data_IF_977210158713
#
_entry.id   IF_977210158713
#
_cell.length_a   1.000
_cell.length_b   1.000
_cell.length_c   1.000
_cell.angle_alpha   90.00
_cell.angle_beta   90.00
_cell.angle_gamma   90.00
#
_symmetry.space_group_name_H-M   'P 1'
#
loop_
_entity.id
_entity.type
_entity.pdbx_description
1 polymer ?
#
# COMPACT_ATOMS: atom_id res chain seq x y z
N UNK A 1 8.29 -6.30 -13.44
CA UNK A 1 7.47 -5.40 -14.34
C UNK A 1 6.44 -4.67 -13.64
N UNK A 2 6.10 -3.31 -13.87
CA UNK A 2 4.53 -2.91 -12.71
C UNK A 2 3.60 -2.47 -13.86
N UNK A 3 2.44 -2.43 -13.10
CA UNK A 3 0.89 -2.47 -13.78
C UNK A 3 0.93 -0.99 -15.02
N UNK A 4 1.40 -0.38 -14.36
CA UNK A 4 1.64 1.06 -15.23
C UNK A 4 2.60 0.79 -16.38
N UNK A 5 2.61 0.02 -17.37
CA UNK A 5 3.53 0.14 -18.41
C UNK A 5 2.60 -0.76 -19.56
N UNK A 6 3.21 0.08 -20.67
CA UNK A 6 2.84 -0.47 -22.17
C UNK A 6 2.85 -1.89 -22.35
N UNK A 7 3.95 -2.38 -21.67
CA UNK A 7 4.38 -4.20 -22.10
C UNK A 7 3.43 -4.55 -21.18
N UNK A 8 2.57 -4.73 -20.05
CA UNK A 8 2.26 -5.01 -18.98
C UNK A 8 0.50 -4.82 -19.61
N UNK A 9 0.15 -3.43 -20.33
CA UNK A 9 -1.16 -3.30 -20.87
C UNK A 9 -1.45 -4.15 -22.17
N UNK A 10 -0.28 -3.78 -22.72
CA UNK A 10 -0.85 -4.45 -24.49
C UNK A 10 -0.62 -5.62 -24.67
N UNK A 11 0.43 -6.45 -23.66
CA UNK A 11 0.96 -7.67 -24.34
C UNK A 11 1.16 -8.42 -23.29
N UNK A 12 1.35 -8.48 -21.50
CA UNK A 12 1.62 -9.41 -20.57
C UNK A 12 -0.12 -9.64 -20.16
N UNK A 13 -1.05 -8.73 -19.70
CA UNK A 13 -2.43 -8.59 -19.34
C UNK A 13 -3.05 -9.66 -20.19
N UNK A 14 -3.17 -9.14 -21.67
CA UNK A 14 -4.47 -9.31 -22.64
C UNK A 14 -3.61 -11.02 -23.14
N UNK A 15 -2.42 -11.18 -22.94
CA UNK A 15 -2.11 -12.75 -23.22
C UNK A 15 -2.42 -13.53 -21.94
N UNK A 16 -2.61 -13.47 -21.08
CA UNK A 16 -2.80 -13.79 -19.72
C UNK A 16 -4.00 -14.37 -19.58
N UNK A 17 -5.00 -12.88 -19.81
CA UNK A 17 -6.29 -13.12 -19.75
C UNK A 17 -6.97 -14.57 -20.76
N UNK A 18 -6.20 -14.29 -21.93
CA UNK A 18 -6.72 -14.88 -23.28
C UNK A 18 -6.42 -16.46 -22.77
N UNK A 19 -5.05 -17.00 -22.71
CA UNK A 19 -4.91 -18.32 -21.98
C UNK A 19 -5.50 -18.70 -20.95
N UNK A 20 -5.38 -17.82 -19.98
CA UNK A 20 -6.87 -18.32 -18.65
C UNK A 20 -8.19 -18.96 -18.91
N UNK A 21 -8.31 -17.96 -19.80
CA UNK A 21 -10.69 -18.41 -20.41
C UNK A 21 -10.42 -19.44 -21.59
N UNK A 22 -9.02 -19.47 -22.14
CA UNK A 22 -8.74 -20.64 -23.03
C UNK A 22 -8.56 -22.49 -22.12
N UNK A 23 -8.18 -22.16 -21.04
CA UNK A 23 -7.60 -23.27 -20.32
C UNK A 23 -8.97 -23.78 -19.47
N UNK A 24 -9.38 -25.32 -20.02
CA UNK A 24 -10.42 -25.83 -19.49
C UNK A 24 -10.95 -25.39 -18.11
N UNK A 25 -9.77 -25.98 -16.96
CA UNK A 25 -10.49 -26.94 -15.96
C UNK A 25 -9.47 -25.29 -14.87
N UNK A 26 -10.12 -25.00 -14.11
CA UNK A 26 -9.66 -24.82 -12.26
C UNK A 26 -8.03 -25.10 -12.21
N UNK A 27 -7.69 -26.33 -12.32
CA UNK A 27 -6.58 -26.89 -11.82
C UNK A 27 -5.58 -26.20 -13.18
N UNK A 28 -5.63 -26.12 -13.93
CA UNK A 28 -4.72 -25.73 -15.06
C UNK A 28 -4.54 -24.15 -14.88
N UNK A 29 -5.94 -23.72 -15.16
CA UNK A 29 -5.80 -22.09 -14.92
C UNK A 29 -5.13 -21.83 -13.44
N UNK A 30 -4.80 -22.35 -12.20
CA UNK A 30 -4.30 -22.04 -11.41
C UNK A 30 -2.67 -22.24 -11.49
N UNK A 31 -2.51 -23.06 -12.25
CA UNK A 31 -1.07 -23.85 -12.45
C UNK A 31 -0.44 -22.22 -13.71
N UNK A 32 -1.30 -22.27 -14.78
CA UNK A 32 -1.21 -21.29 -15.62
C UNK A 32 -0.66 -19.39 -14.55
N UNK A 33 -1.68 -19.31 -13.97
CA UNK A 33 -1.28 -17.98 -13.00
C UNK A 33 -0.04 -18.13 -11.92
N UNK A 34 0.54 -19.29 -11.31
CA UNK A 34 1.61 -19.24 -10.54
C UNK A 34 2.61 -19.32 -11.50
N UNK A 35 2.81 -20.00 -12.97
CA UNK A 35 3.99 -19.48 -13.77
C UNK A 35 4.22 -18.28 -14.23
N UNK A 36 2.60 -17.29 -14.33
CA UNK A 36 2.75 -15.98 -15.06
C UNK A 36 2.99 -15.16 -13.85
N UNK A 37 2.94 -15.69 -12.79
CA UNK A 37 3.38 -14.56 -11.06
C UNK A 37 4.62 -14.55 -11.38
N UNK A 38 5.62 -15.81 -11.30
CA UNK A 38 6.33 -16.11 -10.80
C UNK A 38 7.23 -15.43 -12.13
N UNK A 39 7.35 -15.40 -13.15
CA UNK A 39 7.83 -15.01 -14.71
C UNK A 39 7.41 -13.11 -14.46
N UNK A 40 6.49 -12.61 -14.16
CA UNK A 40 6.05 -11.49 -13.08
C UNK A 40 7.12 -10.94 -12.92
N UNK A 41 7.21 -11.28 -11.26
CA UNK A 41 8.09 -11.51 -10.42
C UNK A 41 9.75 -11.39 -10.92
N UNK A 42 9.90 -12.63 -11.29
CA UNK A 42 11.37 -12.51 -11.97
C UNK A 42 11.90 -11.78 -13.10
N UNK A 43 11.11 -11.11 -13.94
CA UNK A 43 11.07 -9.77 -14.90
C UNK A 43 11.98 -8.86 -14.02
N UNK A 44 11.24 -8.68 -12.82
CA UNK A 44 12.23 -7.46 -11.84
C UNK A 44 13.08 -7.89 -11.34
N UNK A 45 13.43 -9.23 -10.68
CA UNK A 45 13.91 -9.72 -9.65
C UNK A 45 14.30 -11.08 -9.59
N UNK A 46 14.96 -11.32 -10.84
CA UNK A 46 15.34 -12.51 -11.49
C UNK A 46 16.27 -13.50 -10.14
N UNK A 47 16.98 -13.29 -9.62
CA UNK A 47 17.83 -13.73 -8.31
C UNK A 47 16.75 -14.40 -7.07
N UNK A 48 15.43 -13.32 -7.14
CA UNK A 48 14.95 -12.67 -5.82
C UNK A 48 13.31 -13.81 -5.78
N UNK A 49 13.44 -14.33 -7.08
CA UNK A 49 12.27 -15.14 -7.22
C UNK A 49 12.33 -16.62 -6.81
N UNK A 50 13.75 -17.19 -6.35
CA UNK A 50 14.11 -18.08 -6.03
C UNK A 50 14.14 -17.45 -4.26
N UNK A 51 14.72 -16.71 -3.65
CA UNK A 51 14.17 -16.57 -2.48
C UNK A 51 12.50 -17.10 -1.75
N UNK A 52 11.73 -16.17 -2.85
CA UNK A 52 10.76 -16.15 -2.96
C UNK A 52 9.97 -17.77 -2.57
N UNK A 53 10.33 -18.43 -3.87
CA UNK A 53 9.83 -19.81 -3.71
C UNK A 53 10.51 -20.35 -2.42
N UNK A 54 11.32 -20.29 -1.82
CA UNK A 54 12.17 -21.07 -0.74
C UNK A 54 10.92 -20.62 0.43
N UNK A 55 10.93 -19.17 0.52
CA UNK A 55 9.99 -18.56 1.43
C UNK A 55 8.51 -19.66 1.58
N UNK A 56 7.91 -19.59 0.28
CA UNK A 56 7.08 -20.61 0.01
C UNK A 56 6.92 -21.82 0.46
N UNK A 57 8.22 -22.21 0.23
CA UNK A 57 8.27 -23.72 0.26
C UNK A 57 8.16 -23.93 2.07
N UNK A 58 9.06 -23.34 2.18
CA UNK A 58 9.75 -23.23 3.66
C UNK A 58 8.32 -23.10 5.08
N UNK A 59 7.44 -21.95 4.33
CA UNK A 59 6.12 -22.22 5.61
C UNK A 59 4.98 -22.78 5.38
N UNK A 60 4.41 -23.54 3.55
CA UNK A 60 3.92 -24.82 3.43
C UNK A 60 4.56 -26.38 4.63
N UNK A 61 5.71 -26.37 4.72
CA UNK A 61 6.12 -27.29 5.44
C UNK A 61 6.13 -26.65 6.97
N UNK A 62 5.88 -25.76 7.31
CA UNK A 62 5.57 -25.16 9.00
C UNK A 62 4.23 -25.55 9.10
N UNK A 63 3.25 -24.89 8.14
CA UNK A 63 1.62 -25.63 7.57
C UNK A 63 1.64 -26.80 7.99
N UNK A 64 2.33 -27.67 7.41
CA UNK A 64 2.31 -28.76 7.15
C UNK A 64 2.36 -29.79 8.95
N UNK A 65 3.67 -29.01 9.59
CA UNK A 65 4.07 -29.43 10.55
C UNK A 65 2.92 -29.12 12.02
N UNK A 66 2.04 -28.07 11.33
CA UNK A 66 1.58 -27.13 12.60
C UNK A 66 0.39 -28.21 12.67
N UNK A 67 -0.20 -28.98 11.62
CA UNK A 67 -0.96 -30.19 11.93
C UNK A 67 -0.76 -30.73 13.11
N UNK A 68 -0.07 -30.97 13.94
CA UNK A 68 0.19 -32.02 15.39
C UNK A 68 -0.39 -31.32 16.02
N UNK A 69 -1.28 -32.76 16.80
CA UNK A 69 -2.20 -32.38 18.30
C UNK A 69 -1.29 -31.70 19.45
N UNK A 70 -0.21 -31.90 19.26
CA UNK A 70 0.93 -31.53 20.61
C UNK A 70 1.32 -29.98 20.71
N UNK A 71 0.50 -29.41 21.38
CA UNK A 71 0.37 -28.14 21.90
C UNK A 71 1.85 -27.52 22.23
N UNK A 72 2.59 -27.79 22.78
CA UNK A 72 3.78 -27.74 23.08
C UNK A 72 4.91 -27.72 21.73
N UNK A 73 4.62 -28.56 20.86
CA UNK A 73 5.41 -29.00 19.77
C UNK A 73 4.68 -27.19 18.73
N UNK A 74 3.40 -27.64 18.51
CA UNK A 74 2.79 -26.20 17.83
C UNK A 74 3.59 -25.18 18.09
N UNK A 75 4.00 -24.43 19.40
CA UNK A 75 4.25 -23.76 20.03
C UNK A 75 5.68 -23.11 19.56
N UNK A 76 6.46 -23.91 19.72
CA UNK A 76 7.38 -24.81 19.04
C UNK A 76 7.97 -24.10 17.50
N UNK A 77 7.28 -24.83 16.45
CA UNK A 77 7.05 -24.86 15.43
C UNK A 77 6.72 -23.12 15.19
N UNK A 78 5.72 -22.51 15.50
CA UNK A 78 5.17 -20.89 15.33
C UNK A 78 6.46 -20.71 16.14
N UNK A 79 6.97 -20.39 16.95
CA UNK A 79 8.20 -19.66 17.44
C UNK A 79 9.42 -19.52 16.33
N UNK A 80 9.88 -20.73 15.62
CA UNK A 80 10.57 -21.27 14.78
C UNK A 80 10.71 -20.49 13.54
N UNK A 81 9.26 -20.68 12.83
CA UNK A 81 8.23 -19.87 11.93
C UNK A 81 8.82 -18.53 11.71
N UNK A 82 7.77 -18.12 12.76
CA UNK A 82 8.27 -16.72 13.14
C UNK A 82 9.40 -15.97 12.93
N UNK A 83 10.70 -16.23 13.63
CA UNK A 83 11.88 -16.26 13.64
C UNK A 83 12.86 -16.11 12.52
N UNK A 84 12.35 -17.81 11.52
CA UNK A 84 12.75 -17.06 10.37
C UNK A 84 12.05 -16.44 9.56
N UNK A 85 10.85 -16.06 9.09
CA UNK A 85 10.23 -14.86 8.34
C UNK A 85 10.72 -13.83 9.01
N UNK A 86 10.83 -13.18 10.13
CA UNK A 86 11.02 -11.97 10.91
C UNK A 86 12.96 -11.72 10.19
N UNK A 87 13.74 -12.67 10.85
CA UNK A 87 14.95 -12.70 10.21
C UNK A 87 15.19 -12.92 9.17
N UNK A 88 14.29 -13.13 7.80
CA UNK A 88 14.44 -12.11 6.69
C UNK A 88 14.20 -11.32 6.02
N UNK A 89 13.44 -10.95 6.79
CA UNK A 89 13.17 -9.40 6.77
C UNK A 89 14.60 -8.09 7.59
N UNK A 90 15.22 -8.84 8.65
CA UNK A 90 15.90 -8.03 9.11
C UNK A 90 17.01 -8.61 8.66
N UNK A 91 17.37 -9.19 7.57
CA UNK A 91 18.59 -9.15 6.71
C UNK A 91 18.87 -8.20 5.47
N UNK A 92 17.54 -8.40 5.02
CA UNK A 92 17.71 -8.09 3.71
C UNK A 92 16.93 -6.28 3.92
N UNK A 93 16.44 -5.87 4.93
CA UNK A 93 15.38 -4.72 5.02
C UNK A 93 16.33 -4.31 5.99
N UNK A 94 16.52 -4.47 7.21
CA UNK A 94 17.13 -4.20 8.71
C UNK A 94 18.22 -3.72 8.63
N UNK A 95 19.60 -5.04 8.42
CA UNK A 95 20.85 -4.84 9.09
C UNK A 95 21.97 -3.64 8.28
N UNK A 96 21.29 -2.87 7.43
CA UNK A 96 22.31 -1.67 7.10
C UNK A 96 21.85 -1.00 7.99
N UNK A 97 20.40 -0.21 8.30
CA UNK A 97 20.19 0.41 9.20
C UNK A 97 20.36 0.59 10.65
N UNK A 98 20.77 -0.80 11.17
CA UNK A 98 21.17 -0.93 12.24
C UNK A 98 22.56 -1.32 12.76
N UNK A 99 23.59 -1.91 11.47
CA UNK A 99 24.67 -1.21 11.14
C UNK A 99 25.33 0.43 11.27
N UNK A 100 24.62 0.68 10.45
CA UNK A 100 24.67 2.19 10.44
C UNK A 100 24.59 3.03 11.83
N UNK A 101 23.37 2.50 12.50
CA UNK A 101 22.96 2.90 13.81
C UNK A 101 23.84 2.60 14.63
N UNK A 102 24.52 1.24 14.87
CA UNK A 102 25.44 0.59 15.52
C UNK A 102 26.80 2.02 15.53
N UNK A 103 27.13 2.44 14.27
CA UNK A 103 28.21 2.65 13.75
C UNK A 103 28.28 4.39 14.28
N UNK A 104 27.13 5.16 14.29
CA UNK A 104 27.22 6.39 14.89
C UNK A 104 26.99 6.47 16.32
N UNK A 105 26.23 5.41 16.93
CA UNK A 105 26.13 5.45 18.69
C UNK A 105 27.76 5.07 18.94
N UNK A 106 28.57 4.30 18.43
CA UNK A 106 29.64 3.69 19.01
C UNK A 106 31.25 4.34 18.47
N UNK A 107 31.27 4.43 17.26
CA UNK A 107 31.97 5.57 16.33
C UNK A 107 33.03 3.92 15.74
N UNK A 108 32.06 3.42 15.77
CA UNK A 108 32.60 1.79 14.93
C UNK A 108 32.18 2.40 13.00
N UNK A 109 33.33 1.56 12.18
CA UNK A 109 33.15 1.13 10.96
C UNK A 109 32.91 0.36 10.30
N UNK A 110 31.97 -0.55 11.18
CA UNK A 110 31.16 -2.05 10.91
C UNK A 110 31.24 -1.67 9.08
N UNK A 111 31.32 -2.44 8.27
CA UNK A 111 31.26 -2.46 7.11
C UNK A 111 29.87 -2.61 6.69
N UNK A 112 29.10 -2.19 5.81
CA UNK A 112 27.72 -2.18 5.40
C UNK A 112 27.68 -3.76 4.36
N UNK A 113 26.25 -4.58 4.90
CA UNK A 113 26.07 -5.55 3.96
C UNK A 113 25.72 -5.80 2.58
N UNK A 114 25.00 -4.15 2.26
CA UNK A 114 24.99 -3.70 0.92
C UNK A 114 23.72 -4.90 0.23
N UNK A 115 23.15 -5.37 0.60
CA UNK A 115 21.96 -6.33 -0.35
C UNK A 115 20.57 -5.43 -0.52
N UNK A 116 20.54 -5.36 -1.64
CA UNK A 116 19.92 -5.13 -2.34
C UNK A 116 18.63 -6.06 -2.07
N UNK A 117 17.45 -4.59 -1.34
CA UNK A 117 16.00 -4.80 -0.80
C UNK A 117 15.19 -5.85 -2.00
N UNK A 118 14.72 -6.98 -1.49
CA UNK A 118 13.49 -7.53 -2.73
C UNK A 118 12.52 -7.34 -2.58
N UNK A 119 11.81 -6.55 -3.98
CA UNK A 119 10.67 -6.18 -3.97
C UNK A 119 9.88 -6.81 -3.72
N UNK A 120 8.93 -6.27 -2.65
CA UNK A 120 7.40 -6.85 -2.10
C UNK A 120 7.81 -8.00 -0.98
N UNK A 121 8.85 -7.86 -0.45
CA UNK A 121 9.75 -9.07 0.92
C UNK A 121 8.65 -8.88 1.49
N UNK A 122 8.58 -7.90 2.03
CA UNK A 122 7.45 -7.12 3.42
C UNK A 122 5.68 -7.96 3.32
N UNK A 123 5.77 -7.78 1.66
CA UNK A 123 4.26 -8.33 1.80
C UNK A 123 4.25 -9.79 1.60
N UNK A 124 4.83 -10.27 0.86
CA UNK A 124 4.83 -11.80 0.84
C UNK A 124 5.49 -12.62 2.21
N UNK A 125 6.36 -11.65 3.18
CA UNK A 125 6.28 -12.61 4.52
C UNK A 125 5.20 -12.36 5.31
N UNK A 126 4.66 -11.27 5.04
CA UNK A 126 3.16 -10.81 6.30
C UNK A 126 2.21 -11.79 5.43
N UNK A 127 2.17 -12.31 3.82
CA UNK A 127 1.40 -12.91 3.86
C UNK A 127 1.42 -14.57 4.56
N UNK A 128 2.62 -14.86 4.21
CA UNK A 128 3.27 -16.38 4.88
C UNK A 128 3.08 -16.40 6.08
N UNK A 129 3.40 -15.22 6.75
CA UNK A 129 2.91 -15.64 8.59
C UNK A 129 1.47 -15.63 8.66
N UNK A 130 0.65 -15.02 7.72
CA UNK A 130 -0.53 -15.28 8.17
C UNK A 130 -1.09 -16.40 7.88
N UNK A 131 -0.75 -17.46 7.27
CA UNK A 131 -0.95 -18.48 6.72
C UNK A 131 -0.89 -19.12 7.77
N UNK A 132 0.23 -19.49 8.32
CA UNK A 132 1.52 -20.26 9.44
C UNK A 132 0.21 -19.48 10.54
N UNK A 133 -0.15 -18.81 10.77
CA UNK A 133 -0.43 -17.95 12.42
C UNK A 133 -2.21 -18.96 12.12
N UNK A 134 -2.19 -18.40 10.78
CA UNK A 134 -4.03 -19.01 10.98
C UNK A 134 -4.01 -20.53 11.08
N UNK A 135 -2.83 -21.50 10.43
CA UNK A 135 -3.06 -22.55 10.77
C UNK A 135 -2.61 -23.29 12.45
N UNK A 136 -1.92 -21.99 13.10
CA UNK A 136 -1.40 -22.22 14.18
C UNK A 136 -2.86 -22.09 15.09
N UNK A 137 -3.59 -20.83 15.06
CA UNK A 137 -5.24 -20.51 15.40
C UNK A 137 -6.06 -21.98 15.00
N UNK A 138 -5.97 -22.80 14.45
CA UNK A 138 -6.94 -23.44 14.17
C UNK A 138 -7.73 -22.66 13.06
N UNK A 139 -7.56 -21.77 12.28
CA UNK A 139 -8.53 -20.51 11.51
C UNK A 139 -8.53 -21.50 10.08
N UNK A 140 -7.82 -22.07 9.95
CA UNK A 140 -7.30 -22.57 8.71
C UNK A 140 -6.94 -24.38 8.75
N UNK A 141 -7.28 -25.28 8.14
CA UNK A 141 -6.44 -26.61 7.82
C UNK A 141 -5.72 -26.40 7.22
N UNK A 142 -4.34 -27.13 7.62
CA UNK A 142 -2.94 -27.41 7.14
C UNK A 142 -3.08 -27.90 5.68
N UNK A 143 -2.72 -26.66 4.76
CA UNK A 143 -3.11 -27.04 2.86
C UNK A 143 -1.98 -28.43 2.51
N UNK A 144 -2.68 -29.62 2.30
CA UNK A 144 -2.34 -30.48 1.35
C UNK A 144 -1.29 -30.25 0.25
N UNK A 145 -1.76 -29.16 -0.59
CA UNK A 145 -1.15 -28.93 -1.57
C UNK A 145 -0.48 -28.04 -1.85
N UNK A 146 0.85 -27.85 -2.23
CA UNK A 146 1.85 -26.92 -2.13
C UNK A 146 1.66 -25.79 -3.21
N UNK A 147 0.64 -26.02 -4.40
CA UNK A 147 0.81 -25.32 -5.55
C UNK A 147 -0.59 -24.14 -5.28
N UNK A 148 -1.03 -24.62 -4.09
CA UNK A 148 -2.31 -23.87 -3.70
C UNK A 148 -1.83 -22.57 -3.19
N UNK A 149 -0.50 -23.10 -1.76
CA UNK A 149 -0.12 -22.32 -0.98
C UNK A 149 1.19 -20.69 -2.00
N UNK A 150 1.84 -21.65 -2.93
CA UNK A 150 2.22 -21.26 -3.96
C UNK A 150 1.57 -20.03 -4.77
N UNK A 151 0.58 -20.00 -5.10
CA UNK A 151 -0.43 -19.43 -6.21
C UNK A 151 -0.74 -18.17 -4.82
N UNK A 152 -1.24 -18.37 -3.38
CA UNK A 152 -1.60 -17.67 -2.77
C UNK A 152 -0.83 -16.83 -2.66
N UNK A 153 0.95 -16.53 -2.40
CA UNK A 153 1.89 -16.26 -1.75
C UNK A 153 2.22 -15.34 -2.98
N UNK A 154 2.58 -15.92 -3.99
CA UNK A 154 3.27 -15.59 -5.69
C UNK A 154 2.14 -14.71 -6.41
N UNK A 155 0.69 -14.69 -6.32
CA UNK A 155 -0.08 -14.12 -7.17
C UNK A 155 0.29 -12.80 -7.57
N UNK A 156 0.58 -12.68 -8.84
CA UNK A 156 1.35 -11.48 -9.29
C UNK A 156 0.01 -10.22 -8.96
N UNK A 157 -1.01 -10.13 -9.07
CA UNK A 157 -2.08 -9.00 -8.65
C UNK A 157 -1.45 -8.14 -7.08
N UNK A 158 -1.69 -9.03 -6.53
CA UNK A 158 -1.50 -8.42 -4.97
C UNK A 158 0.38 -8.44 -4.25
N UNK A 159 1.07 -9.37 -4.93
CA UNK A 159 2.30 -9.31 -4.51
C UNK A 159 3.48 -8.43 -4.31
N UNK A 160 3.22 -7.36 -4.98
CA UNK A 160 4.11 -6.30 -4.44
C UNK A 160 3.59 -5.18 -3.87
N UNK A 161 2.50 -4.19 -4.20
CA UNK A 161 1.84 -3.82 -3.12
C UNK A 161 0.28 -3.55 -3.18
N UNK A 162 -0.01 -4.75 -3.89
CA UNK A 162 -1.45 -4.81 -3.14
C UNK A 162 -2.59 -4.63 -1.96
N UNK A 163 -3.81 -5.14 -1.72
CA UNK A 163 -4.02 -5.38 -0.41
C UNK A 163 -3.18 -6.85 0.06
N UNK A 164 -3.27 -6.84 1.37
CA UNK A 164 -2.48 -7.64 2.04
C UNK A 164 -3.47 -8.97 2.41
N UNK A 165 -3.70 -9.53 0.92
CA UNK A 165 -4.50 -10.76 1.68
C UNK A 165 -4.05 -12.09 2.35
N UNK A 166 -4.97 -12.36 3.37
CA UNK A 166 -4.87 -13.35 3.94
C UNK A 166 -5.30 -14.66 3.68
N UNK A 167 -4.63 -15.77 4.12
CA UNK A 167 -4.74 -17.03 3.96
C UNK A 167 -6.15 -17.37 3.70
N UNK A 168 -7.20 -17.54 5.21
CA UNK A 168 -8.50 -17.60 5.13
C UNK A 168 -9.66 -17.12 4.33
N UNK A 169 -9.18 -15.74 3.96
CA UNK A 169 -10.19 -14.62 2.81
C UNK A 169 -10.13 -15.72 1.01
N UNK A 170 -9.33 -15.99 0.69
CA UNK A 170 -9.03 -16.62 0.05
C UNK A 170 -9.10 -18.32 -0.40
N UNK A 171 -8.55 -19.12 0.52
CA UNK A 171 -8.94 -20.65 0.86
C UNK A 171 -9.83 -21.40 -0.55
N UNK A 172 -10.89 -20.57 0.02
CA UNK A 172 -11.86 -21.21 -1.12
C UNK A 172 -12.25 -20.93 -2.64
N UNK A 173 -11.51 -19.64 -2.77
CA UNK A 173 -11.87 -18.95 -4.00
C UNK A 173 -10.17 -19.98 -5.23
N UNK A 174 -9.48 -20.79 -4.23
CA UNK A 174 -8.13 -21.19 -5.07
C UNK A 174 -8.54 -22.23 -5.41
N UNK A 175 -9.98 -22.75 -5.06
CA UNK A 175 -10.38 -24.19 -5.55
C UNK A 175 -11.70 -24.35 -6.23
N UNK A 176 -12.27 -23.12 -5.71
CA UNK A 176 -14.13 -23.14 -6.08
C UNK A 176 -13.98 -21.55 -6.18
N UNK A 177 -13.44 -21.42 -7.73
CA UNK A 177 -14.04 -20.01 -8.36
C UNK A 177 -14.71 -19.96 -9.73
N UNK A 178 -15.60 -18.86 -9.69
CA UNK A 178 -16.39 -18.53 -11.57
C UNK A 178 -15.87 -17.55 -11.35
N UNK A 179 -15.73 -16.82 -12.34
CA UNK A 179 -16.09 -15.69 -13.30
C UNK A 179 -17.53 -15.46 -14.67
N UNK A 180 -17.86 -14.40 -14.70
CA UNK A 180 -18.89 -14.39 -15.17
C UNK A 180 -18.33 -12.99 -16.75
N UNK A 181 -18.57 -12.30 -17.15
CA UNK A 181 -18.56 -11.51 -18.34
C UNK A 181 -18.60 -9.98 -17.75
N UNK A 182 -19.62 -9.96 -16.87
CA UNK A 182 -20.03 -8.82 -15.79
C UNK A 182 -18.96 -8.72 -14.71
N UNK A 183 -18.29 -9.69 -14.08
CA UNK A 183 -17.02 -9.67 -13.21
C UNK A 183 -15.89 -9.13 -13.86
N UNK A 184 -15.86 -9.71 -15.10
CA UNK A 184 -14.68 -9.48 -15.59
C UNK A 184 -14.60 -7.93 -16.54
N UNK A 185 -15.74 -7.02 -16.74
CA UNK A 185 -15.76 -5.78 -17.22
C UNK A 185 -15.84 -4.91 -15.79
N UNK A 186 -16.47 -5.71 -15.14
CA UNK A 186 -16.39 -4.53 -13.39
C UNK A 186 -14.70 -4.48 -13.26
N UNK A 187 -14.43 -5.63 -13.29
CA UNK A 187 -12.62 -5.91 -12.81
C UNK A 187 -11.72 -5.09 -13.58
N UNK A 188 -12.05 -4.77 -15.00
CA UNK A 188 -11.46 -4.22 -16.37
C UNK A 188 -11.55 -2.72 -16.35
N UNK A 189 -12.55 -2.21 -15.75
CA UNK A 189 -13.15 -0.94 -15.38
C UNK A 189 -12.56 -0.21 -14.22
N UNK A 190 -12.39 -1.09 -12.92
CA UNK A 190 -11.79 -0.87 -11.58
C UNK A 190 -10.04 -0.68 -11.90
N UNK A 191 -10.05 -2.11 -12.76
CA UNK A 191 -8.63 -1.47 -12.87
C UNK A 191 -7.93 0.09 -14.15
N UNK A 192 -8.87 0.31 -14.75
CA UNK A 192 -8.58 1.19 -15.35
C UNK A 192 -8.55 2.56 -14.73
N UNK A 193 -9.51 3.07 -13.23
CA UNK A 193 -10.05 3.57 -12.64
C UNK A 193 -8.40 3.66 -11.76
N UNK A 194 -8.32 2.68 -11.29
CA UNK A 194 -6.50 2.62 -10.58
C UNK A 194 -5.43 3.03 -11.56
N UNK A 195 -5.51 2.43 -12.63
CA UNK A 195 -4.79 3.18 -13.50
C UNK A 195 -4.65 5.08 -13.95
N UNK A 196 -5.66 5.01 -13.86
CA UNK A 196 -5.40 6.71 -14.31
C UNK A 196 -5.23 7.27 -12.50
N UNK A 197 -5.66 6.56 -11.75
CA UNK A 197 -4.97 7.60 -10.34
C UNK A 197 -3.89 7.42 -10.25
N UNK A 198 -3.13 6.47 -10.60
CA UNK A 198 -1.69 6.46 -10.69
C UNK A 198 -0.88 7.43 -11.53
N UNK A 199 -1.50 7.06 -12.95
CA UNK A 199 -1.00 7.66 -14.25
C UNK A 199 -0.91 9.19 -14.14
N UNK A 200 -2.53 9.63 -14.12
CA UNK A 200 -2.70 10.71 -14.51
C UNK A 200 -2.54 11.98 -13.36
N UNK A 201 -3.02 11.18 -12.18
CA UNK A 201 -2.57 12.40 -11.09
C UNK A 201 -1.54 11.98 -9.80
N UNK A 202 -1.52 10.79 -9.74
CA UNK A 202 -0.37 10.97 -8.62
C UNK A 202 0.90 10.68 -9.73
N UNK A 203 1.38 10.48 -10.59
CA UNK A 203 2.27 11.21 -11.16
C UNK A 203 2.63 12.35 -11.94
N UNK A 204 1.63 13.42 -12.29
CA UNK A 204 1.55 14.64 -12.03
C UNK A 204 1.61 15.41 -10.60
N UNK A 205 1.34 14.81 -9.47
CA UNK A 205 1.76 14.85 -7.87
C UNK A 205 2.94 15.10 -7.58
N UNK A 206 3.83 13.77 -7.84
CA UNK A 206 4.98 13.73 -7.53
C UNK A 206 6.13 14.47 -8.24
N UNK A 207 5.80 14.97 -9.45
CA UNK A 207 6.80 15.78 -10.27
C UNK A 207 7.14 17.37 -9.29
N UNK A 208 5.87 17.69 -9.03
CA UNK A 208 6.03 19.00 -8.01
C UNK A 208 6.35 18.12 -6.76
N UNK A 209 5.78 17.08 -5.61
CA UNK A 209 6.58 17.33 -4.52
C UNK A 209 7.88 16.66 -4.84
N UNK A 210 8.39 15.93 -5.67
CA UNK A 210 9.58 15.89 -5.41
C UNK A 210 11.18 17.31 -6.04
N UNK A 211 10.55 17.75 -6.69
CA UNK A 211 10.96 18.97 -7.37
C UNK A 211 11.07 19.85 -6.13
N UNK A 212 10.41 20.23 -5.31
CA UNK A 212 9.93 20.92 -4.23
C UNK A 212 10.83 20.43 -2.60
N UNK A 213 10.82 18.67 -2.69
CA UNK A 213 11.62 18.16 -1.45
C UNK A 213 13.00 18.26 -2.34
N UNK A 214 13.20 18.76 -2.97
CA UNK A 214 14.91 18.66 -3.43
C UNK A 214 15.48 19.67 -3.63
N UNK A 215 14.55 20.98 -3.05
CA UNK A 215 14.91 22.31 -3.33
C UNK A 215 15.93 22.26 -1.93
N UNK A 216 16.60 23.30 -2.17
CA UNK A 216 17.69 23.66 -1.45
C UNK A 216 16.98 24.83 -0.07
N UNK A 217 17.74 24.91 1.26
CA UNK A 217 16.63 25.55 2.42
C UNK A 217 16.57 26.95 2.38
N UNK A 218 17.27 27.81 1.04
CA UNK A 218 16.79 29.31 0.92
C UNK A 218 16.22 29.24 -0.60
N UNK A 219 15.79 28.19 -0.81
CA UNK A 219 14.32 28.59 -2.04
C UNK A 219 13.30 28.26 -1.48
N UNK A 220 13.50 27.90 -0.46
CA UNK A 220 12.04 27.42 0.48
C UNK A 220 11.44 28.44 0.88
N UNK A 221 9.81 28.70 1.32
CA UNK A 221 8.79 29.35 2.00
C UNK A 221 7.75 28.51 2.14
N UNK A 222 6.64 29.11 2.88
CA UNK A 222 5.92 28.88 3.03
C UNK A 222 4.72 27.98 2.41
N UNK A 223 4.64 28.94 1.73
CA UNK A 223 3.74 28.50 0.03
C UNK A 223 4.60 26.99 -0.34
N UNK A 224 5.86 27.31 -0.83
CA UNK A 224 6.12 25.93 -1.41
C UNK A 224 6.00 24.84 -0.60
N UNK A 225 6.55 24.93 0.50
CA UNK A 225 6.69 23.91 1.57
C UNK A 225 5.25 23.42 1.74
N UNK A 226 4.17 24.06 2.22
CA UNK A 226 2.72 23.61 2.01
C UNK A 226 2.41 22.64 0.57
N UNK A 227 2.55 23.49 -0.72
CA UNK A 227 2.34 23.10 -2.27
C UNK A 227 3.23 21.28 -2.17
N UNK A 228 4.56 21.21 -1.52
CA UNK A 228 5.05 19.81 -1.25
C UNK A 228 4.45 19.41 -0.80
N UNK A 229 3.96 19.62 0.84
CA UNK A 229 3.01 18.80 1.21
C UNK A 229 1.52 18.33 1.15
N UNK A 230 1.61 19.09 0.15
CA UNK A 230 0.09 18.65 -0.25
C UNK A 230 -0.38 17.77 -1.24
N UNK A 231 1.13 18.06 -2.40
CA UNK A 231 1.12 17.85 -3.40
C UNK A 231 1.67 15.92 -3.13
N UNK A 232 2.47 15.78 -1.96
CA UNK A 232 3.06 14.52 -1.58
C UNK A 232 1.87 13.62 -1.06
N UNK A 233 0.90 14.75 -0.28
CA UNK A 233 -0.12 13.95 0.30
C UNK A 233 -1.36 13.23 -0.69
N UNK A 234 -1.51 13.71 -1.94
CA UNK A 234 -2.06 13.31 -2.63
C UNK A 234 -1.49 12.43 -3.43
N UNK A 235 -0.39 12.57 -3.59
CA UNK A 235 0.63 11.51 -4.71
C UNK A 235 0.45 10.45 -3.65
N UNK A 236 0.91 10.00 -2.60
CA UNK A 236 1.06 8.62 -1.78
C UNK A 236 -0.46 8.08 -1.77
N UNK A 237 -1.58 8.88 -1.70
CA UNK A 237 -3.06 8.17 -1.46
C UNK A 237 -3.64 7.90 -2.96
N UNK A 238 -3.22 8.54 -4.35
CA UNK A 238 -3.49 8.42 -5.55
C UNK A 238 -2.42 7.05 -5.89
N UNK A 239 -1.38 7.36 -5.93
CA UNK A 239 -0.68 6.06 -5.76
C UNK A 239 -1.15 4.77 -5.24
N UNK A 240 -1.21 5.01 -4.12
CA UNK A 240 -1.54 3.46 -3.52
C UNK A 240 -2.46 3.19 -3.41
N UNK A 241 -3.56 3.73 -3.68
CA UNK A 241 -5.26 3.22 -3.84
C UNK A 241 -5.87 3.17 -5.14
N UNK A 242 -4.72 3.50 -6.36
CA UNK A 242 -4.50 3.40 -7.42
C UNK A 242 -3.79 1.69 -7.84
N UNK A 243 -2.89 1.52 -7.09
CA UNK A 243 -2.22 0.11 -6.97
C UNK A 243 -3.22 -0.79 -6.71
N UNK A 244 -4.28 -0.35 -5.76
CA UNK A 244 -4.82 -1.28 -4.70
C UNK A 244 -6.02 -1.78 -6.00
N UNK A 245 -6.83 -0.27 -6.58
CA UNK A 245 -7.73 -0.58 -6.91
C UNK A 245 -7.32 -1.32 -8.67
N UNK A 246 -6.23 -0.95 -8.76
CA UNK A 246 -5.78 -2.10 -10.20
C UNK A 246 -5.48 -3.55 -9.71
N UNK A 247 -4.99 -3.89 -8.58
CA UNK A 247 -4.78 -5.32 -8.01
C UNK A 247 -6.12 -5.68 -7.56
N UNK A 248 -7.25 -5.40 -7.12
CA UNK A 248 -8.23 -5.75 -7.14
C UNK A 248 -9.37 -6.10 -8.41
N UNK A 249 -9.09 -4.96 -8.97
CA UNK A 249 -9.82 -5.10 -10.71
C UNK A 249 -9.01 -6.49 -11.07
N UNK A 250 -7.68 -6.51 -11.23
CA UNK A 250 -7.11 -8.07 -11.70
C UNK A 250 -7.42 -8.96 -10.58
N UNK A 251 -7.66 -9.12 -9.76
CA UNK A 251 -8.23 -10.04 -8.37
C UNK A 251 -9.74 -10.74 -9.51
N UNK A 252 -10.64 -9.40 -9.41
CA UNK A 252 -12.37 -9.64 -10.51
C UNK A 252 -11.86 -10.43 -11.94
N UNK A 253 -10.91 -9.93 -12.66
CA UNK A 253 -10.59 -10.28 -13.33
C UNK A 253 -10.73 -11.70 -13.85
N UNK A 254 -9.92 -12.41 -12.85
CA UNK A 254 -9.40 -14.41 -12.16
C UNK A 254 -10.49 -14.73 -11.10
N UNK A 255 -11.38 -14.46 -10.92
CA UNK A 255 -12.30 -14.72 -10.20
C UNK A 255 -11.96 -14.53 -8.63
N UNK A 256 -11.15 -13.51 -8.42
CA UNK A 256 -10.48 -13.44 -6.69
C UNK A 256 -11.33 -12.31 -6.36
N UNK A 257 -11.99 -12.45 -5.26
CA UNK A 257 -12.42 -10.85 -4.32
C UNK A 257 -11.60 -10.62 -3.51
N UNK A 258 -10.64 -9.59 -3.18
CA UNK A 258 -9.73 -8.82 -2.51
C UNK A 258 -10.49 -7.96 -1.98
N UNK A 259 -10.59 -7.59 -0.28
CA UNK A 259 -10.95 -6.56 0.34
C UNK A 259 -10.57 -5.44 -0.39
N UNK A 260 -11.27 -3.94 0.06
CA UNK A 260 -11.42 -2.87 -0.17
C UNK A 260 -9.50 -2.50 0.92
N UNK A 261 -8.29 -1.93 0.47
CA UNK A 261 -7.55 -1.04 1.15
C UNK A 261 -7.54 -0.16 1.40
N UNK A 262 -8.85 1.45 0.38
CA UNK A 262 -8.76 2.30 0.76
C UNK A 262 -10.00 2.85 0.98
N UNK A 263 -10.82 3.57 1.74
CA UNK A 263 -12.38 4.37 1.86
C UNK A 263 -12.22 5.66 1.94
N UNK A 264 -11.87 6.02 0.54
CA UNK A 264 -12.08 7.84 0.94
C UNK A 264 -11.45 8.61 2.27
N UNK A 265 -9.67 8.25 2.80
CA UNK A 265 -9.32 8.27 4.16
C UNK A 265 -9.08 9.75 4.02
N UNK A 266 -9.19 11.11 3.21
CA UNK A 266 -9.08 12.56 3.25
C UNK A 266 -10.45 12.81 4.15
N UNK A 267 -11.24 12.27 3.86
CA UNK A 267 -12.91 12.93 5.08
C UNK A 267 -13.16 12.53 6.47
N UNK A 268 -11.57 11.96 6.78
CA UNK A 268 -11.84 11.22 8.09
C UNK A 268 -12.00 12.57 9.08
N UNK A 269 -12.41 12.28 10.02
CA UNK A 269 -12.79 13.76 11.25
C UNK A 269 -11.71 13.38 12.66
N UNK A 270 -10.83 11.97 12.42
CA UNK A 270 -10.15 11.96 13.50
C UNK A 270 -8.91 10.82 13.08
N UNK A 271 -7.69 10.57 13.82
CA UNK A 271 -6.86 9.61 13.34
C UNK A 271 -7.05 8.42 13.20
N UNK A 272 -8.10 8.10 14.16
CA UNK A 272 -8.66 6.97 14.23
C UNK A 272 -9.53 6.02 13.20
N UNK A 273 -10.63 7.17 12.65
CA UNK A 273 -11.23 7.19 11.11
C UNK A 273 -10.31 6.89 10.32
N UNK A 274 -9.05 7.73 10.23
CA UNK A 274 -8.20 7.65 9.13
C UNK A 274 -7.59 6.54 8.98
N UNK A 275 -7.41 6.05 10.04
CA UNK A 275 -6.78 4.25 9.80
C UNK A 275 -7.70 3.30 9.22
N UNK A 276 -9.11 3.66 9.91
CA UNK A 276 -10.27 2.39 9.82
C UNK A 276 -10.02 2.58 7.67
N UNK A 277 -9.76 3.70 7.41
CA UNK A 277 -10.30 4.10 5.84
C UNK A 277 -8.95 4.26 5.25
N UNK A 278 -7.62 4.39 5.34
CA UNK A 278 -6.09 3.95 5.24
C UNK A 278 -5.40 2.75 4.93
N UNK A 279 -5.20 2.05 4.31
CA UNK A 279 -3.68 1.14 4.49
C UNK A 279 -5.09 -0.48 5.26
N UNK A 280 -6.46 -0.38 5.10
CA UNK A 280 -7.38 -1.34 5.73
C UNK A 280 -6.65 -2.70 6.00
N UNK A 281 -5.68 -3.39 4.55
CA UNK A 281 -5.73 -4.36 4.96
C UNK A 281 -4.33 -4.81 5.61
N UNK A 282 -3.17 -3.37 5.86
CA UNK A 282 -1.88 -3.63 7.10
C UNK A 282 -2.82 -3.22 8.33
N UNK A 283 -4.02 -2.42 8.14
CA UNK A 283 -4.22 -1.98 9.61
C UNK A 283 -4.95 -3.55 10.65
N UNK A 284 -5.77 -4.25 9.24
CA UNK A 284 -6.10 -5.44 9.95
C UNK A 284 -5.27 -6.33 10.48
N UNK A 285 -4.23 -6.49 9.70
CA UNK A 285 -3.20 -7.68 9.91
C UNK A 285 -2.74 -6.87 11.03
N UNK A 286 -1.83 -5.93 11.22
CA UNK A 286 -1.58 -5.64 12.87
C UNK A 286 -2.62 -5.97 13.66
N UNK A 287 -3.39 -5.33 13.44
CA UNK A 287 -4.60 -5.25 14.75
C UNK A 287 -4.86 -7.15 14.92
N UNK A 288 -4.69 -7.86 14.00
CA UNK A 288 -4.93 -9.11 14.22
C UNK A 288 -3.95 -10.35 14.62
N UNK A 289 -2.92 -10.17 14.31
CA UNK A 289 -1.12 -10.47 14.52
C UNK A 289 -0.50 -10.53 15.43
N UNK A 290 -0.63 -8.67 15.75
CA UNK A 290 0.22 -8.08 16.70
C UNK A 290 -0.45 -7.81 17.91
N UNK A 291 -1.68 -6.96 17.85
CA UNK A 291 -2.52 -6.21 18.84
C UNK A 291 -2.86 -7.40 19.72
N UNK A 292 -3.92 -7.77 19.23
CA UNK A 292 -4.60 -9.00 20.05
C UNK A 292 -3.99 -10.03 21.06
N UNK A 293 -2.56 -10.72 20.09
CA UNK A 293 -1.60 -11.13 20.65
C UNK A 293 -1.33 -10.40 21.90
N UNK A 294 -0.71 -9.64 21.80
CA UNK A 294 -0.10 -8.56 22.51
C UNK A 294 -0.86 -8.07 24.17
N UNK A 295 -2.64 -8.91 23.59
CA UNK A 295 -3.42 -8.57 24.92
C UNK A 295 -4.69 -7.70 24.78
N UNK A 296 -4.29 -6.78 23.45
CA UNK A 296 -5.41 -6.08 22.85
C UNK A 296 -5.75 -4.68 24.38
N UNK A 297 -7.14 -4.59 23.95
CA UNK A 297 -7.24 -3.71 25.05
C UNK A 297 -8.38 -4.40 26.53
N UNK A 298 -7.52 -5.68 26.64
CA UNK A 298 -8.15 -6.62 27.53
C UNK A 298 -7.52 -6.03 29.18
N UNK A 299 -6.17 -5.92 29.00
CA UNK A 299 -5.22 -5.52 30.51
C UNK A 299 -4.98 -4.54 30.98
N UNK A 300 -6.04 -3.34 30.81
CA UNK A 300 -6.34 -1.95 31.36
C UNK A 300 -5.35 -1.28 30.09
N UNK A 301 -6.13 0.18 31.11
CA UNK A 301 -5.60 1.66 29.71
C UNK A 301 -3.99 1.60 29.67
N UNK A 302 -2.78 1.55 30.60
CA UNK A 302 -1.46 1.32 30.29
C UNK A 302 -0.80 0.77 29.71
N UNK A 303 -1.71 -0.74 29.59
CA UNK A 303 -0.79 -1.93 28.69
C UNK A 303 -1.80 -1.42 27.02
N UNK A 304 -2.72 -1.31 26.98
CA UNK A 304 -3.70 -0.28 25.51
C UNK A 304 -2.55 0.33 24.83
N UNK A 305 -2.52 1.58 25.83
CA UNK A 305 -1.34 2.49 25.64
C UNK A 305 0.08 1.91 24.52
N UNK A 306 0.43 1.23 25.69
CA UNK A 306 1.69 0.06 25.05
C UNK A 306 1.65 -0.27 23.68
N UNK A 307 0.71 -1.30 23.83
CA UNK A 307 0.03 -1.87 22.79
C UNK A 307 -0.05 -1.15 21.42
N UNK A 308 -0.05 0.24 21.78
CA UNK A 308 -0.73 0.85 20.52
C UNK A 308 0.23 1.44 19.89
N UNK A 309 1.42 1.81 20.83
CA UNK A 309 2.76 2.48 20.51
C UNK A 309 3.67 0.93 19.94
N UNK A 310 3.71 0.16 20.23
CA UNK A 310 4.45 -1.36 19.97
C UNK A 310 3.75 -1.21 18.11
N UNK A 311 2.58 -1.34 18.30
CA UNK A 311 2.27 -1.26 16.59
C UNK A 311 2.19 -0.85 15.98
N UNK A 312 2.33 0.99 16.10
CA UNK A 312 2.28 2.12 15.04
C UNK A 312 3.95 1.87 15.44
N UNK A 313 4.80 1.83 16.14
CA UNK A 313 6.57 1.63 15.80
C UNK A 313 6.23 0.56 15.04
N UNK A 314 5.93 -0.82 14.87
CA UNK A 314 6.20 -1.39 14.21
C UNK A 314 5.76 -1.50 12.67
N UNK A 315 4.38 -0.21 11.81
CA UNK A 315 4.11 0.00 11.19
C UNK A 315 5.06 0.47 10.35
N UNK A 316 5.65 1.69 11.51
CA UNK A 316 6.74 2.57 10.76
C UNK A 316 7.82 1.64 10.31
N UNK A 317 8.51 0.92 11.17
CA UNK A 317 9.57 -0.36 10.60
C UNK A 317 8.63 -0.69 9.43
N UNK A 318 7.80 -1.45 8.90
CA UNK A 318 7.61 -1.98 8.21
C UNK A 318 7.49 -1.47 6.86
N UNK A 319 7.21 -0.12 6.90
CA UNK A 319 7.13 0.96 5.54
C UNK A 319 8.94 0.70 4.83
N UNK A 320 9.75 1.19 6.11
CA UNK A 320 10.89 0.96 5.64
C UNK A 320 12.46 1.15 6.87
N UNK A 321 13.70 1.04 5.94
CA UNK A 321 14.69 0.96 6.70
C UNK A 321 14.93 2.51 7.27
N UNK A 322 14.12 3.26 7.63
CA UNK A 322 15.35 4.95 8.01
C UNK A 322 14.06 5.32 9.06
N UNK A 323 14.55 5.35 10.13
CA UNK A 323 14.27 6.28 11.07
C UNK A 323 13.16 7.36 11.46
N UNK A 324 12.83 8.32 9.62
CA UNK A 324 11.78 8.96 9.55
C UNK A 324 10.36 7.87 9.56
N UNK A 325 10.68 6.95 8.98
CA UNK A 325 8.98 6.02 8.90
C UNK A 325 8.84 5.64 10.50
N UNK A 326 9.85 5.46 11.16
CA UNK A 326 9.93 4.96 12.72
C UNK A 326 8.98 6.44 13.59
N UNK A 327 9.77 7.21 13.17
CA UNK A 327 8.82 9.05 13.83
C UNK A 327 7.78 8.92 13.18
N UNK A 328 7.10 8.69 11.89
CA UNK A 328 5.58 8.97 11.44
C UNK A 328 4.69 7.81 11.67
N UNK A 329 5.36 6.48 12.53
CA UNK A 329 4.50 5.69 12.92
C UNK A 329 4.66 6.35 14.40
N UNK A 330 4.92 6.31 15.32
CA UNK A 330 5.22 6.95 16.11
C UNK A 330 4.12 8.31 16.58
N UNK A 331 4.25 9.48 15.36
CA UNK A 331 3.17 10.36 15.50
C UNK A 331 1.78 9.93 15.38
N UNK A 332 1.76 8.90 14.31
CA UNK A 332 0.29 8.30 14.27
C UNK A 332 -0.16 8.06 15.80
N UNK A 333 0.84 7.04 16.50
CA UNK A 333 0.72 6.49 17.71
C UNK A 333 0.10 7.34 18.60
N UNK A 334 1.01 8.37 18.86
CA UNK A 334 0.76 9.86 19.73
C UNK A 334 -0.79 10.06 19.88
N UNK A 335 -1.51 10.63 18.38
CA UNK A 335 -2.65 11.54 17.96
C UNK A 335 -3.13 10.46 18.19
N UNK A 336 -3.36 9.06 18.32
CA UNK A 336 -4.32 8.16 18.89
C UNK A 336 -4.28 7.99 20.32
N UNK A 337 -3.46 7.99 20.80
CA UNK A 337 -3.49 8.21 22.70
C UNK A 337 -3.80 9.73 22.77
N UNK A 338 -3.57 10.68 22.26
CA UNK A 338 -4.17 11.89 22.40
C UNK A 338 -5.26 12.22 22.17
N UNK A 339 -5.92 11.86 21.09
CA UNK A 339 -7.61 11.42 20.96
C UNK A 339 -8.53 10.28 22.08
N UNK A 340 -7.61 9.54 22.42
CA UNK A 340 -8.25 8.73 24.23
C UNK A 340 -8.29 9.95 25.01
N UNK A 341 -7.64 11.30 25.04
CA UNK A 341 -7.50 12.22 26.55
C UNK A 341 -8.86 13.36 26.14
N UNK A 342 -8.17 13.96 25.11
CA UNK A 342 -8.88 14.39 24.51
C UNK A 342 -10.20 14.28 23.46
N UNK A 343 -11.40 14.79 23.80
CA UNK A 343 -12.19 14.17 22.81
C UNK A 343 -12.78 15.04 21.79
N UNK A 344 -12.01 15.13 20.67
CA UNK A 344 -11.98 15.36 19.44
C UNK A 344 -12.98 15.35 18.81
N UNK A 345 -14.12 14.24 19.19
CA UNK A 345 -15.04 13.84 17.82
C UNK A 345 -15.94 15.39 19.11
N UNK A 346 -16.02 15.85 20.03
CA UNK A 346 -16.84 16.74 20.24
C UNK A 346 -16.53 18.40 19.53
N UNK A 347 -15.32 18.51 18.92
CA UNK A 347 -15.10 19.30 17.80
C UNK A 347 -16.25 19.65 16.72
N UNK A 348 -16.87 20.99 16.23
CA UNK A 348 -17.27 21.12 15.00
C UNK A 348 -16.64 20.47 14.01
N UNK A 349 -17.66 19.40 12.93
CA UNK A 349 -17.23 18.96 12.01
C UNK A 349 -15.98 19.55 11.41
N UNK A 350 -16.20 20.85 10.89
CA UNK A 350 -14.74 21.43 10.11
C UNK A 350 -13.85 21.19 10.94
N UNK A 351 -13.23 21.76 12.25
CA UNK A 351 -12.33 21.80 12.80
C UNK A 351 -11.89 20.09 13.29
N UNK A 352 -12.41 19.50 13.47
CA UNK A 352 -12.23 18.01 13.85
C UNK A 352 -11.50 17.28 12.15
N UNK A 353 -12.05 17.94 11.22
CA UNK A 353 -11.76 17.54 10.14
C UNK A 353 -10.57 18.39 9.53
N UNK A 354 -10.15 19.46 9.84
CA UNK A 354 -8.93 20.15 9.56
C UNK A 354 -7.92 19.34 10.24
N UNK A 355 -8.36 19.25 11.86
CA UNK A 355 -7.50 18.57 12.73
C UNK A 355 -6.38 17.69 12.18
N UNK A 356 -7.39 16.18 11.65
CA UNK A 356 -7.32 15.28 11.34
C UNK A 356 -6.38 15.35 9.98
N UNK A 357 -6.68 16.16 8.97
CA UNK A 357 -5.77 16.81 7.60
C UNK A 357 -4.27 17.02 8.05
N UNK A 358 -4.24 18.09 8.81
CA UNK A 358 -2.82 18.54 9.50
C UNK A 358 -2.20 17.48 9.80
N UNK A 359 -2.71 16.44 10.69
CA UNK A 359 -2.26 15.82 11.47
C UNK A 359 -1.13 14.45 10.56
N UNK A 360 -2.11 14.38 9.38
CA UNK A 360 -1.67 13.49 8.62
C UNK A 360 -0.75 13.93 7.59
N UNK A 361 -1.00 15.16 7.22
CA UNK A 361 0.14 15.98 6.24
C UNK A 361 0.71 16.22 6.69
N UNK A 362 1.34 16.62 7.96
CA UNK A 362 2.64 17.21 9.12
C UNK A 362 3.50 15.53 8.72
N UNK A 363 2.46 14.28 9.24
CA UNK A 363 2.67 12.79 9.22
C UNK A 363 3.96 13.00 7.98
N UNK A 364 3.01 12.91 6.85
CA UNK A 364 3.33 12.74 5.62
C UNK A 364 4.56 13.44 5.20
N UNK A 365 4.81 14.35 5.65
CA UNK A 365 6.05 15.48 5.49
C UNK A 365 7.54 14.51 5.88
N UNK A 366 7.06 14.15 7.38
CA UNK A 366 8.60 13.09 8.17
C UNK A 366 8.61 11.90 6.63
N UNK A 367 7.58 11.51 7.14
CA UNK A 367 7.19 9.84 5.75
C UNK A 367 8.16 10.15 4.52
N UNK A 368 7.75 11.31 3.71
CA UNK A 368 8.65 11.74 2.64
C UNK A 368 10.26 11.91 2.32
N UNK A 369 10.32 12.66 3.74
CA UNK A 369 11.74 12.94 3.95
C UNK A 369 12.82 11.88 3.73
N UNK A 370 14.06 12.02 3.45
CA UNK A 370 14.89 11.38 3.38
C UNK A 370 15.96 11.38 4.38
N UNK A 371 15.55 12.31 5.65
CA UNK A 371 16.29 12.36 6.83
C UNK A 371 15.70 13.06 7.80
N UNK A 372 16.00 12.69 8.98
CA UNK A 372 15.27 13.30 10.18
C UNK A 372 15.52 14.82 10.26
N UNK A 373 16.66 15.39 9.46
CA UNK A 373 16.78 16.99 9.40
C UNK A 373 16.00 17.55 8.41
N UNK A 374 15.81 16.96 7.29
CA UNK A 374 14.97 17.48 6.00
C UNK A 374 13.90 17.49 6.56
N UNK A 375 13.23 16.63 7.12
CA UNK A 375 11.63 16.45 7.37
C UNK A 375 11.22 17.62 8.45
N UNK A 376 11.75 18.07 9.41
CA UNK A 376 12.04 18.52 10.44
C UNK A 376 12.17 20.72 10.09
N UNK A 377 13.17 20.49 8.98
CA UNK A 377 13.29 22.05 8.29
C UNK A 377 12.12 22.25 6.95
N UNK A 378 11.51 21.18 6.69
CA UNK A 378 10.18 21.52 6.02
C UNK A 378 8.91 21.39 6.69
N UNK A 379 8.86 20.65 7.88
CA UNK A 379 7.70 20.80 8.86
C UNK A 379 7.91 22.75 9.46
N UNK A 380 9.53 22.94 9.76
CA UNK A 380 9.76 24.38 9.89
C UNK A 380 9.42 25.54 9.63
N UNK A 381 9.74 25.12 7.94
CA UNK A 381 9.12 25.80 6.48
C UNK A 381 8.05 26.55 6.96
N UNK A 382 6.74 25.23 6.87
CA UNK A 382 5.82 25.02 6.70
C UNK A 382 4.61 26.19 7.67
N UNK A 383 5.44 26.22 8.82
CA UNK A 383 4.90 27.15 9.81
C UNK A 383 5.54 28.73 10.17
N UNK A 384 6.82 28.36 9.40
CA UNK A 384 7.85 29.47 9.92
C UNK A 384 8.43 30.63 8.84
N UNK A 385 8.25 29.96 7.70
CA UNK A 385 8.66 30.34 6.62
C UNK A 385 8.21 31.68 5.48
N UNK A 386 8.25 32.69 6.57
CA UNK A 386 7.43 34.09 5.98
C UNK A 386 8.40 35.15 5.33
N UNK A 387 9.45 34.03 4.83
CA UNK A 387 10.10 35.03 3.58
C UNK A 387 9.83 34.75 2.05
N UNK A 388 10.13 35.72 1.35
CA UNK A 388 8.94 36.13 -0.52
C UNK A 388 10.25 36.64 -0.96
N UNK A 389 11.60 35.89 -1.13
CA UNK A 389 12.27 36.84 -2.07
C UNK A 389 12.04 36.60 -3.56
N UNK A 390 12.39 37.11 -4.44
CA UNK A 390 12.06 36.74 -6.02
C UNK A 390 12.72 35.35 -6.13
N UNK A 391 13.93 34.60 -5.55
CA UNK A 391 14.07 33.52 -5.74
C UNK A 391 13.10 32.35 -5.34
N UNK A 392 12.72 32.41 -4.35
CA UNK A 392 11.41 31.55 -3.62
C UNK A 392 9.92 32.03 -4.08
N UNK A 393 9.80 33.07 -4.49
CA UNK A 393 8.65 33.17 -5.37
C UNK A 393 8.96 32.62 -6.81
N UNK A 394 10.12 32.63 -7.42
CA UNK A 394 9.93 31.74 -8.83
C UNK A 394 10.13 30.36 -8.73
N UNK A 395 10.46 29.70 -7.52
CA UNK A 395 10.30 28.42 -7.45
C UNK A 395 8.61 28.09 -7.26
N UNK A 396 7.87 28.80 -6.34
CA UNK A 396 6.62 28.56 -6.09
C UNK A 396 5.74 28.38 -7.68
N UNK A 397 6.11 29.45 -8.00
CA UNK A 397 5.65 30.12 -9.83
C UNK A 397 5.71 29.14 -10.81
N UNK A 398 7.11 28.21 -10.77
CA UNK A 398 7.18 27.30 -11.53
C UNK A 398 6.35 25.97 -11.19
N UNK A 399 6.29 25.66 -9.60
CA UNK A 399 5.27 24.53 -9.69
C UNK A 399 3.90 24.73 -10.00
N UNK A 400 3.22 25.89 -9.79
CA UNK A 400 1.95 25.97 -10.18
C UNK A 400 1.31 26.06 -11.43
N UNK A 401 1.86 25.28 -12.11
CA UNK A 401 1.23 24.84 -13.82
C UNK A 401 0.16 24.56 -14.18
N UNK A 402 -0.66 24.96 -15.54
CA UNK A 402 -1.75 24.69 -15.50
C UNK A 402 -2.23 22.56 -15.55
N UNK A 403 -1.14 22.23 -15.32
CA UNK A 403 -1.56 20.63 -15.78
C UNK A 403 -1.73 20.39 -14.00
N UNK A 404 -0.42 20.90 -13.16
CA UNK A 404 -0.86 20.57 -12.01
C UNK A 404 -2.27 21.38 -11.13
N UNK A 405 -2.49 22.40 -11.47
CA UNK A 405 -3.63 23.19 -10.65
C UNK A 405 -4.80 22.28 -11.38
N UNK A 406 -5.12 21.76 -12.58
CA UNK A 406 -6.32 21.61 -12.97
C UNK A 406 -6.02 19.72 -12.08
N UNK A 407 -5.38 18.87 -12.18
CA UNK A 407 -4.69 17.86 -11.26
C UNK A 407 -5.15 18.32 -10.18
N UNK A 408 -4.88 18.90 -9.45
CA UNK A 408 -5.09 19.35 -7.53
C UNK A 408 -6.51 19.53 -7.68
N UNK A 409 -7.42 20.16 -8.41
CA UNK A 409 -8.74 19.97 -7.98
C UNK A 409 -9.12 18.45 -8.54
N UNK A 410 -8.76 18.39 -9.17
CA UNK A 410 -9.87 16.66 -9.64
C UNK A 410 -9.07 15.57 -8.55
N UNK A 411 -7.95 15.72 -8.09
CA UNK A 411 -7.35 15.29 -6.80
C UNK A 411 -8.16 15.19 -5.39
N UNK A 412 -8.38 16.78 -5.54
CA UNK A 412 -9.05 16.81 -4.13
C UNK A 412 -10.71 16.26 -4.12
N UNK A 413 -11.10 16.60 -4.88
CA UNK A 413 -12.56 16.30 -5.65
C UNK A 413 -12.84 14.75 -5.72
N UNK A 414 -11.66 13.93 -6.55
CA UNK A 414 -11.25 12.44 -6.30
C UNK A 414 -11.12 12.05 -4.45
N UNK A 415 -10.80 12.61 -3.76
CA UNK A 415 -10.77 11.93 -2.46
C UNK A 415 -11.61 12.14 -1.58
N UNK A 416 -12.91 12.32 -2.03
CA UNK A 416 -14.31 12.36 -1.35
C UNK A 416 -15.15 11.42 -2.10
N UNK A 417 -16.23 10.50 -1.83
CA UNK A 417 -16.82 9.91 -2.33
C UNK A 417 -18.02 10.53 -3.40
N UNK A 418 -17.72 11.86 -3.83
CA UNK A 418 -18.66 12.30 -4.73
C UNK A 418 -19.45 11.68 -6.06
N UNK A 419 -17.97 11.37 -7.01
CA UNK A 419 -18.47 10.47 -8.25
C UNK A 419 -19.22 9.37 -7.94
N UNK A 420 -18.96 8.25 -6.60
CA UNK A 420 -19.26 7.40 -6.43
C UNK A 420 -20.97 7.45 -6.09
N UNK A 421 -21.25 8.27 -5.23
CA UNK A 421 -22.43 8.82 -4.87
C UNK A 421 -22.97 9.39 -6.26
N UNK A 422 -22.94 10.44 -6.80
CA UNK A 422 -23.63 10.76 -8.22
C UNK A 422 -23.95 9.40 -8.73
N UNK A 423 -23.18 8.31 -9.14
CA UNK A 423 -23.54 6.93 -9.77
C UNK A 423 -24.59 6.23 -8.86
N UNK A 424 -24.41 6.35 -8.07
CA UNK A 424 -25.25 5.66 -7.56
C UNK A 424 -26.89 6.24 -7.27
N UNK A 425 -26.87 7.55 -7.09
CA UNK A 425 -28.02 8.43 -7.06
C UNK A 425 -28.78 8.18 -9.18
N UNK A 426 -27.70 8.26 -10.27
CA UNK A 426 -28.03 7.77 -11.38
C UNK A 426 -28.66 6.70 -11.79
N UNK A 427 -27.92 5.51 -11.01
CA UNK A 427 -28.40 4.21 -11.18
C UNK A 427 -29.39 3.78 -10.80
N UNK A 428 -30.20 4.51 -9.44
CA UNK A 428 -31.10 4.22 -8.53
C UNK A 428 -32.66 4.74 -9.17
N UNK A 429 -32.38 5.53 -10.47
CA UNK A 429 -33.52 6.19 -11.34
C UNK A 429 -33.40 5.11 -12.64
N UNK A 430 -34.56 4.61 -12.66
CA UNK A 430 -34.93 4.02 -13.77
C UNK A 430 -34.11 4.32 -15.78
N UNK A 431 -34.70 5.81 -15.39
CA UNK A 431 -34.86 6.35 -16.84
C UNK A 431 -33.06 6.99 -17.20
N UNK A 432 -32.34 7.03 -15.86
CA UNK A 432 -30.59 7.19 -15.90
C UNK A 432 -29.86 5.98 -15.78
N UNK A 433 -30.29 4.95 -15.51
CA UNK A 433 -29.73 3.83 -15.40
C UNK A 433 -29.15 3.09 -16.79
N UNK A 434 -29.49 3.13 -17.72
CA UNK A 434 -28.78 2.95 -19.08
C UNK A 434 -27.45 3.78 -19.54
N UNK A 435 -28.32 5.46 -19.51
CA UNK A 435 -27.11 6.11 -19.85
C UNK A 435 -26.10 5.85 -19.20
N UNK A 436 -26.42 6.14 -17.48
CA UNK A 436 -25.16 6.24 -16.72
C UNK A 436 -24.23 5.19 -16.70
N UNK A 437 -24.56 3.84 -17.13
CA UNK A 437 -23.53 2.58 -17.26
C UNK A 437 -22.86 2.71 -18.82
N UNK A 438 -23.64 3.50 -20.10
CA UNK A 438 -22.97 3.55 -20.97
C UNK A 438 -21.82 4.80 -20.82
N UNK A 439 -22.23 5.88 -20.37
CA UNK A 439 -21.27 6.65 -19.69
C UNK A 439 -20.01 6.28 -19.30
N UNK A 440 -20.38 5.41 -18.10
CA UNK A 440 -18.94 4.40 -17.47
C UNK A 440 -18.17 3.88 -18.10
N UNK A 441 -19.02 3.15 -19.10
CA UNK A 441 -17.54 2.22 -20.34
C UNK A 441 -17.06 3.61 -20.99
N UNK A 442 -17.59 4.62 -21.58
CA UNK A 442 -17.02 5.68 -22.07
C UNK A 442 -16.17 6.45 -21.98
N UNK A 443 -16.27 6.94 -20.27
CA UNK A 443 -15.59 7.53 -19.50
C UNK A 443 -13.96 6.36 -19.32
N UNK A 444 -14.39 5.01 -19.06
CA UNK A 444 -13.73 4.11 -18.07
C UNK A 444 -12.10 4.04 -20.11
N UNK A 445 -12.90 3.96 -20.83
CA UNK A 445 -12.58 3.83 -22.39
C UNK A 445 -11.68 5.10 -22.23
N UNK A 446 -11.64 6.19 -22.49
CA UNK A 446 -11.04 7.71 -22.85
C UNK A 446 -9.94 7.93 -21.58
N UNK A 447 -10.15 7.63 -20.50
CA UNK A 447 -9.26 7.32 -19.02
C UNK A 447 -8.03 6.10 -19.82
N UNK A 448 -8.68 5.27 -20.22
CA UNK A 448 -7.55 4.52 -20.70
C UNK A 448 -6.78 4.94 -21.76
N UNK A 449 -6.78 5.77 -22.91
CA UNK A 449 -6.95 6.12 -23.89
C UNK A 449 -5.55 7.04 -23.29
N UNK A 450 -6.52 8.27 -22.56
CA UNK A 450 -5.07 9.22 -21.98
C UNK A 450 -4.04 8.52 -20.79
N UNK A 451 -4.24 7.23 -20.44
CA UNK A 451 -3.34 6.73 -19.31
C UNK A 451 -2.26 6.01 -20.98
N UNK A 452 -2.53 5.62 -21.47
CA UNK A 452 -1.76 4.91 -22.67
C UNK A 452 -0.74 6.37 -23.36
N UNK A 453 -1.79 7.27 -23.99
CA UNK A 453 -1.03 8.77 -24.19
C UNK A 453 0.12 9.02 -23.57
N UNK A 454 -0.27 9.05 -22.02
CA UNK A 454 0.80 9.42 -21.12
C UNK A 454 1.65 8.36 -20.76
N UNK A 455 1.65 7.30 -20.87
CA UNK A 455 3.06 6.14 -21.03
C UNK A 455 3.29 6.48 -22.11
N UNK A 456 2.83 6.48 -22.89
CA UNK A 456 4.04 6.55 -24.52
C UNK A 456 5.08 7.84 -24.88
N UNK A 457 4.28 9.01 -23.70
CA UNK A 457 5.29 10.23 -24.21
C UNK A 457 6.42 9.98 -22.73
N UNK A 458 6.74 8.43 -22.53
CA UNK A 458 8.08 8.35 -21.51
C UNK A 458 7.95 9.20 -20.18
N UNK A 459 7.06 10.04 -19.81
CA UNK A 459 7.10 10.58 -18.49
C UNK A 459 6.97 10.01 -17.13
N UNK A 460 7.52 10.59 -16.66
CA UNK A 460 8.24 10.23 -14.79
C UNK A 460 6.89 9.35 -14.20
N UNK A 461 7.00 7.98 -14.17
CA UNK A 461 6.30 7.19 -13.53
C UNK A 461 6.66 6.61 -12.35
N UNK A 462 7.00 6.96 -11.31
CA UNK A 462 7.59 6.44 -9.81
C UNK A 462 6.81 5.76 -9.46
N UNK A 463 7.00 4.48 -8.70
CA UNK A 463 5.85 3.33 -7.72
C UNK A 463 6.77 3.91 -6.40
N UNK A 464 5.69 4.82 -5.77
CA UNK A 464 6.33 4.76 -4.15
C UNK A 464 6.84 3.63 -3.50
N UNK A 465 6.17 2.94 -3.46
CA UNK A 465 7.08 1.47 -2.40
C UNK A 465 8.33 1.22 -3.17
N UNK A 466 8.37 1.36 -4.70
CA UNK A 466 10.16 1.28 -4.99
C UNK A 466 11.27 2.07 -4.08
N UNK A 467 10.68 2.83 -3.35
CA UNK A 467 11.27 3.67 -1.92
C UNK A 467 11.51 3.37 -1.00
N UNK A 468 10.90 2.10 -0.07
CA UNK A 468 11.04 1.93 0.99
C UNK A 468 11.43 0.00 1.16
#
# INVERSE_FOLDING_TARGET
>A
MVFSSLTFLCIFLPVVLALYYLLPTLRIRNVLLIVVSLLFYAYGEPVYVLLMIASIIINYIFGRLLGTENKKKRQWILAIAVIINIGLLVVFKYLDMMVQTVNRLCGSEIPLAGLALPIGISFFTFQALSYVIDVYRREVEPQKNLWNVMLYISFFPQLIAGPIVKYHDIQEQIDNRNTDVKEIAEGLRRFIIGLSKKVLISNTMAVTADALFAAGAGELNILSAWIAAIAYMLQIYFDFSGYSDMAIGLGHMFGFRFLENFRYPYISANIQEFWRRWHISLSTWFKEYLYIPLGGNRKGKARTCLNKMIVFFSTGLWHGANWTFVLWGLWHGVFLLFEQVCPVKKLPKVLAHIYALLVVCVGFVMFRADTFGQGMFMIGTMFSGWEFSSLQMAVVWEQLTPIFLVTLVVAVFGSAPLIPKAAEACLAKENLRKPAVYFSYIASFVLLILCMLSLSSGTYNPFIYFRF
#
